data_IF_316615478160
#
_entry.id   IF_316615478160
#
_cell.length_a   1.000
_cell.length_b   1.000
_cell.length_c   1.000
_cell.angle_alpha   90.00
_cell.angle_beta   90.00
_cell.angle_gamma   90.00
#
_symmetry.space_group_name_H-M   'P 1'
#
loop_
_entity.id
_entity.type
_entity.pdbx_description
1 polymer ?
#
# COMPACT_ATOMS: atom_id res chain seq x y z
N UNK A 1 -8.69 -9.31 32.45
CA UNK A 1 -9.31 -9.07 30.77
C UNK A 1 -8.11 -8.48 30.37
N UNK A 2 -7.64 -9.49 29.57
CA UNK A 2 -6.21 -9.31 28.22
C UNK A 2 -6.64 -9.89 27.42
N UNK A 3 -7.34 -9.22 26.12
CA UNK A 3 -7.41 -9.98 24.52
C UNK A 3 -6.42 -10.43 24.31
N UNK A 4 -6.21 -11.48 23.43
CA UNK A 4 -5.15 -11.71 22.46
C UNK A 4 -5.29 -10.85 21.29
N UNK A 5 -3.75 -10.16 21.14
CA UNK A 5 -3.96 -9.57 19.76
C UNK A 5 -3.87 -10.17 18.86
N UNK A 6 -4.87 -10.51 17.89
CA UNK A 6 -4.96 -11.30 16.77
C UNK A 6 -3.86 -10.93 16.05
N UNK A 7 -2.80 -11.59 15.90
CA UNK A 7 -1.75 -11.73 14.68
C UNK A 7 -2.49 -11.82 13.33
N UNK A 8 -2.38 -10.64 12.70
CA UNK A 8 -2.79 -10.81 11.06
C UNK A 8 -1.85 -10.90 10.82
N UNK A 9 -1.18 -12.32 11.06
CA UNK A 9 -1.07 -13.72 9.65
C UNK A 9 -1.39 -13.68 8.02
N UNK A 10 -0.64 -13.61 7.39
CA UNK A 10 -1.84 -14.18 6.42
C UNK A 10 -2.64 -15.34 6.21
N UNK A 11 -3.93 -15.12 5.98
CA UNK A 11 -4.75 -16.33 6.02
C UNK A 11 -4.81 -17.23 5.10
N UNK A 12 -4.42 -18.43 5.52
CA UNK A 12 -5.18 -19.62 4.99
C UNK A 12 -5.43 -19.15 3.47
N UNK A 13 -5.13 -19.70 2.25
CA UNK A 13 -5.75 -19.26 1.61
C UNK A 13 -5.65 -17.66 0.75
N UNK A 14 -4.04 -17.29 0.78
CA UNK A 14 -3.79 -15.98 0.08
C UNK A 14 -4.09 -15.88 -1.38
N UNK A 15 -4.72 -14.85 -1.75
CA UNK A 15 -5.27 -14.50 -2.65
C UNK A 15 -4.12 -14.27 -3.79
N UNK A 16 -4.10 -15.14 -5.21
CA UNK A 16 -3.04 -14.53 -6.21
C UNK A 16 -2.83 -13.37 -6.24
N UNK A 17 -3.54 -12.22 -6.50
CA UNK A 17 -3.26 -10.74 -6.31
C UNK A 17 -2.63 -10.07 -5.26
N UNK A 18 -2.44 -10.98 -4.17
CA UNK A 18 -2.18 -10.23 -2.61
C UNK A 18 -0.80 -10.43 -2.90
N UNK A 19 0.18 -11.33 -3.57
CA UNK A 19 1.59 -11.11 -3.49
C UNK A 19 2.41 -10.01 -4.34
N UNK A 20 1.85 -9.62 -4.89
CA UNK A 20 1.72 -8.64 -5.95
C UNK A 20 1.24 -7.46 -5.88
N UNK A 21 0.95 -7.09 -4.60
CA UNK A 21 0.11 -6.35 -3.60
C UNK A 21 1.22 -4.83 -3.13
N UNK A 22 -0.06 -4.11 -2.95
CA UNK A 22 0.76 -2.75 -2.37
C UNK A 22 0.42 -2.95 -0.63
N UNK A 23 -0.31 -3.80 -0.08
CA UNK A 23 -1.02 -4.58 1.16
C UNK A 23 0.53 -5.50 0.99
N UNK A 24 1.05 -5.97 0.80
CA UNK A 24 1.55 -7.26 0.77
C UNK A 24 3.21 -6.40 0.77
N UNK A 25 3.77 -5.50 0.03
CA UNK A 25 4.56 -4.53 0.27
C UNK A 25 4.61 -3.58 1.42
N UNK A 26 3.26 -2.94 1.74
CA UNK A 26 3.61 -2.25 2.93
C UNK A 26 3.45 -2.98 4.46
N UNK A 27 3.08 -4.65 4.79
CA UNK A 27 3.06 -5.14 5.11
C UNK A 27 4.84 -6.00 5.43
N UNK A 28 5.21 -5.98 4.58
CA UNK A 28 6.48 -6.51 4.60
C UNK A 28 7.34 -5.66 5.08
N UNK A 29 7.52 -3.86 5.05
CA UNK A 29 8.01 -3.04 5.32
C UNK A 29 7.52 -3.00 6.84
N UNK A 30 6.05 -3.11 7.53
CA UNK A 30 6.03 -2.73 8.95
C UNK A 30 6.29 -3.98 9.70
N UNK A 31 6.56 -5.53 9.12
CA UNK A 31 7.53 -6.61 9.28
C UNK A 31 8.53 -6.04 9.53
N UNK A 32 9.80 -6.10 8.35
CA UNK A 32 11.00 -5.36 8.89
C UNK A 32 11.10 -4.81 10.05
N UNK A 33 10.40 -3.50 10.04
CA UNK A 33 10.49 -2.33 10.35
C UNK A 33 10.00 -2.28 12.11
N UNK A 34 9.47 -3.57 12.90
CA UNK A 34 9.45 -3.56 13.81
C UNK A 34 10.28 -3.54 14.81
N UNK A 35 11.60 -4.06 14.81
CA UNK A 35 12.55 -4.15 15.89
C UNK A 35 13.29 -2.65 15.56
N UNK A 36 13.27 -2.03 14.46
CA UNK A 36 14.26 -1.15 13.83
C UNK A 36 13.34 0.69 14.07
N UNK A 37 12.15 0.45 13.77
CA UNK A 37 11.49 2.03 13.82
C UNK A 37 10.53 2.11 14.97
N UNK A 38 10.37 2.93 15.57
CA UNK A 38 9.35 3.10 16.42
C UNK A 38 8.06 3.16 16.20
N UNK A 39 7.10 2.35 17.78
CA UNK A 39 5.76 2.32 17.04
C UNK A 39 4.71 2.94 16.74
N UNK A 40 5.42 4.25 16.84
CA UNK A 40 4.15 4.85 16.26
C UNK A 40 4.49 4.69 14.32
N UNK A 41 6.03 4.83 14.09
CA UNK A 41 5.68 4.32 12.73
C UNK A 41 5.37 3.08 12.42
N UNK A 42 5.76 2.16 12.93
CA UNK A 42 4.82 0.46 13.00
C UNK A 42 3.32 0.71 12.40
N UNK A 43 2.96 1.28 13.49
CA UNK A 43 1.43 1.77 13.55
C UNK A 43 0.69 2.49 12.15
N UNK A 44 0.87 3.47 11.78
CA UNK A 44 0.82 4.01 10.54
C UNK A 44 0.89 3.05 9.24
N UNK A 45 1.82 2.40 9.07
CA UNK A 45 2.40 1.75 8.23
C UNK A 45 1.48 0.46 8.13
N UNK A 46 1.34 -0.31 9.19
CA UNK A 46 0.16 -1.64 9.57
C UNK A 46 -1.23 -1.15 9.28
N UNK A 47 -1.64 0.36 10.16
CA UNK A 47 -3.01 0.67 9.40
C UNK A 47 -3.77 1.27 7.90
N UNK A 48 -2.14 1.75 7.12
CA UNK A 48 -2.73 1.89 5.77
C UNK A 48 -2.60 0.63 5.14
N UNK A 49 -1.59 -0.58 5.47
CA UNK A 49 -1.68 -1.80 4.86
C UNK A 49 -3.21 -2.31 5.30
N UNK A 50 -3.77 -1.98 5.91
CA UNK A 50 -5.18 -2.64 6.12
C UNK A 50 -5.97 -1.79 5.56
N UNK A 51 -6.10 -0.72 5.20
CA UNK A 51 -7.26 0.01 4.56
C UNK A 51 -6.54 -0.25 2.99
N UNK A 52 -5.30 -0.28 2.53
CA UNK A 52 -5.11 -0.76 1.44
C UNK A 52 -5.97 -2.01 0.99
N UNK A 53 -5.53 -3.16 1.71
CA UNK A 53 -5.92 -4.64 1.81
C UNK A 53 -7.62 -4.57 1.51
N UNK A 54 -8.41 -3.38 2.03
CA UNK A 54 -9.68 -3.17 2.18
C UNK A 54 -10.02 -2.96 0.75
N UNK A 55 -9.41 -1.99 -0.07
CA UNK A 55 -9.32 -1.38 -1.17
C UNK A 55 -9.34 -2.22 -2.55
N UNK A 56 -7.94 -3.12 -2.54
CA UNK A 56 -7.51 -3.97 -2.93
C UNK A 56 -8.61 -4.92 -3.63
N UNK A 57 -8.67 -6.12 -2.43
CA UNK A 57 -9.91 -7.02 -1.84
C UNK A 57 -10.74 -6.22 -3.30
N UNK A 58 -11.48 -5.05 -2.48
CA UNK A 58 -13.39 -4.64 -4.01
C UNK A 58 -12.28 -4.46 -5.14
N UNK A 59 -11.44 -3.85 -5.26
CA UNK A 59 -11.03 -3.87 -6.97
C UNK A 59 -10.72 -4.95 -8.07
N UNK A 60 -10.40 -5.82 -6.99
CA UNK A 60 -10.22 -7.33 -7.37
C UNK A 60 -11.49 -7.69 -7.44
N UNK A 61 -12.22 -7.77 -6.67
CA UNK A 61 -13.69 -8.41 -6.75
C UNK A 61 -14.25 -8.13 -7.86
N UNK A 62 -14.44 -6.37 -8.14
CA UNK A 62 -14.85 -6.07 -9.48
C UNK A 62 -14.61 -6.38 -10.88
N UNK A 63 -13.48 -6.50 -10.64
CA UNK A 63 -12.58 -6.60 -11.88
C UNK A 63 -12.71 -8.06 -12.28
N UNK A 64 -12.81 -9.20 -11.33
CA UNK A 64 -13.38 -10.22 -11.40
C UNK A 64 -14.58 -10.71 -11.77
N UNK A 65 -15.74 -9.92 -11.36
CA UNK A 65 -16.83 -10.08 -11.92
C UNK A 65 -17.47 -9.50 -13.23
N UNK A 66 -16.28 -8.53 -14.02
CA UNK A 66 -16.44 -7.50 -15.48
C UNK A 66 -15.09 -7.63 -15.58
N UNK A 67 -14.37 -8.24 -16.13
CA UNK A 67 -12.50 -7.82 -16.21
C UNK A 67 -12.44 -6.71 -17.82
N UNK A 68 -13.69 -6.80 -18.53
CA UNK A 68 -13.52 -5.95 -19.47
C UNK A 68 -13.69 -4.46 -19.27
N UNK A 69 -14.14 -4.59 -18.36
CA UNK A 69 -14.42 -3.15 -17.96
C UNK A 69 -14.02 -2.48 -16.94
N UNK A 70 -13.70 -1.07 -17.07
CA UNK A 70 -13.40 -0.02 -16.13
C UNK A 70 -14.01 -0.39 -14.85
N UNK A 71 -14.11 -0.82 -13.68
CA UNK A 71 -14.53 -0.41 -12.08
C UNK A 71 -15.07 0.98 -12.19
N UNK A 72 -15.16 1.75 -12.68
CA UNK A 72 -15.87 2.59 -12.75
C UNK A 72 -16.01 3.72 -13.44
N UNK A 73 -16.71 4.45 -14.07
CA UNK A 73 -17.16 5.66 -15.25
C UNK A 73 -15.34 7.07 -14.52
N UNK A 74 -15.25 7.09 -13.85
CA UNK A 74 -14.26 8.19 -13.55
C UNK A 74 -12.61 7.02 -13.78
N UNK A 75 -12.05 7.67 -14.45
CA UNK A 75 -10.61 7.16 -14.51
C UNK A 75 -10.18 7.32 -13.82
N UNK A 76 -10.12 8.26 -12.53
CA UNK A 76 -9.37 8.85 -11.08
C UNK A 76 -9.95 8.09 -9.89
N UNK A 77 -11.09 7.05 -9.97
CA UNK A 77 -11.59 6.57 -9.25
C UNK A 77 -10.99 5.29 -8.47
N UNK A 78 -9.69 4.77 -9.26
CA UNK A 78 -8.82 3.42 -8.60
C UNK A 78 -7.47 4.69 -8.11
N UNK A 79 -7.00 5.29 -8.57
CA UNK A 79 -6.24 6.43 -8.13
C UNK A 79 -6.24 7.01 -6.78
N UNK A 80 -7.74 7.29 -6.88
CA UNK A 80 -8.23 8.34 -5.67
C UNK A 80 -8.98 7.35 -4.34
N UNK A 81 -9.00 6.02 -4.59
CA UNK A 81 -9.17 4.80 -3.80
C UNK A 81 -7.91 4.74 -3.30
N UNK A 82 -6.65 4.06 -3.75
CA UNK A 82 -5.36 3.86 -3.03
C UNK A 82 -5.10 5.62 -2.53
N UNK A 83 -4.87 6.47 -2.88
CA UNK A 83 -4.80 7.86 -2.48
C UNK A 83 -5.19 8.19 -0.81
N UNK A 84 -6.82 7.60 -0.98
CA UNK A 84 -7.20 7.77 0.65
C UNK A 84 -6.85 6.92 1.70
N UNK A 85 -6.87 5.42 0.61
CA UNK A 85 -5.73 4.49 1.79
C UNK A 85 -4.85 4.40 2.22
N UNK A 86 -4.00 5.72 1.50
CA UNK A 86 -2.64 6.09 1.92
C UNK A 86 -2.77 7.17 2.63
N UNK A 87 -3.57 7.86 2.99
CA UNK A 87 -3.53 9.33 3.46
C UNK A 87 -2.98 9.58 4.72
N UNK A 88 -3.10 8.84 5.80
CA UNK A 88 -2.61 9.22 6.83
C UNK A 88 -0.71 8.72 6.88
N UNK A 89 -0.84 7.97 6.09
CA UNK A 89 0.98 7.84 6.18
C UNK A 89 1.64 8.66 5.15
N UNK A 90 0.76 8.88 3.86
CA UNK A 90 1.45 10.62 3.39
C UNK A 90 1.22 11.66 4.10
N UNK A 91 0.40 12.33 5.29
CA UNK A 91 0.35 12.99 6.03
C UNK A 91 1.88 13.67 6.83
N UNK A 92 2.00 12.16 7.55
CA UNK A 92 3.04 11.76 8.38
C UNK A 92 4.35 12.21 7.77
N UNK A 93 4.07 11.45 6.37
CA UNK A 93 5.60 11.69 5.89
C UNK A 93 6.13 13.15 5.44
N UNK A 94 5.10 14.23 4.83
CA UNK A 94 5.18 15.76 5.00
C UNK A 94 4.95 16.59 6.46
N UNK A 95 5.23 16.14 7.28
CA UNK A 95 5.33 16.80 8.64
C UNK A 95 6.42 17.51 8.95
N UNK A 96 6.21 18.83 9.15
CA UNK A 96 7.54 19.63 9.05
C UNK A 96 8.32 19.36 10.15
N UNK A 97 9.59 19.31 10.32
CA UNK A 97 10.77 18.99 11.61
C UNK A 97 11.06 17.42 12.01
N UNK A 98 10.43 16.38 10.70
CA UNK A 98 10.45 14.98 10.33
C UNK A 98 11.88 14.76 10.19
N UNK A 99 12.78 15.47 8.58
CA UNK A 99 13.31 15.61 7.77
C UNK A 99 15.09 15.40 8.43
N UNK A 100 15.15 16.09 9.58
CA UNK A 100 16.84 15.75 10.16
C UNK A 100 16.76 14.52 10.91
N UNK A 101 15.55 13.74 11.10
CA UNK A 101 15.92 12.40 12.10
C UNK A 101 16.09 11.37 11.20
N UNK A 102 16.64 9.80 11.48
CA UNK A 102 16.63 9.12 10.92
C UNK A 102 15.10 8.28 10.50
N UNK A 103 14.06 8.55 11.72
CA UNK A 103 12.91 8.25 11.43
C UNK A 103 12.07 9.47 9.96
N UNK A 104 12.53 10.44 9.85
CA UNK A 104 11.99 11.38 8.43
C UNK A 104 12.44 10.74 7.32
N UNK A 105 13.82 10.21 7.36
CA UNK A 105 14.38 9.74 6.05
C UNK A 105 14.21 8.44 5.79
N UNK A 106 13.18 7.54 6.53
CA UNK A 106 12.54 6.41 6.24
C UNK A 106 11.30 6.84 5.33
N UNK A 107 10.82 7.83 6.54
CA UNK A 107 9.37 8.18 6.13
C UNK A 107 9.13 8.74 4.75
N UNK A 108 10.53 9.57 3.94
CA UNK A 108 10.45 10.23 3.17
C UNK A 108 10.79 9.36 2.16
N UNK A 109 11.40 8.09 2.40
CA UNK A 109 12.19 7.14 1.43
C UNK A 109 10.85 6.40 1.19
N UNK A 110 9.78 5.89 2.13
CA UNK A 110 8.46 5.02 1.83
C UNK A 110 7.95 6.16 1.08
N UNK A 111 7.21 7.32 1.32
CA UNK A 111 6.54 8.58 1.22
C UNK A 111 7.00 8.45 -1.05
N UNK A 112 8.54 8.40 -1.18
CA UNK A 112 8.80 8.73 -2.40
C UNK A 112 7.94 7.25 -3.28
N UNK A 113 8.30 6.27 -2.59
CA UNK A 113 8.13 4.94 -3.33
C UNK A 113 6.13 4.67 -3.55
N UNK A 114 5.64 5.67 -2.61
CA UNK A 114 4.32 5.72 -2.18
C UNK A 114 3.82 6.85 -3.73
N UNK A 115 4.75 7.69 -3.92
CA UNK A 115 3.98 8.68 -5.17
C UNK A 115 4.33 7.84 -6.49
N UNK A 116 5.36 7.46 -6.37
CA UNK A 116 6.21 6.67 -8.02
C UNK A 116 4.49 5.65 -8.13
N UNK A 117 4.71 4.75 -7.23
CA UNK A 117 3.37 3.89 -6.81
C UNK A 117 1.90 4.91 -7.14
N UNK A 118 1.51 5.74 -6.80
CA UNK A 118 0.14 6.62 -7.22
C UNK A 118 0.47 7.21 -8.35
N UNK A 119 1.47 7.57 -8.88
CA UNK A 119 1.78 8.26 -10.24
C UNK A 119 1.54 6.87 -11.35
N UNK A 120 1.75 5.94 -10.86
CA UNK A 120 1.77 4.51 -12.00
C UNK A 120 0.07 4.11 -12.33
N UNK A 121 -0.30 4.10 -10.43
CA UNK A 121 -1.84 4.08 -10.34
C UNK A 121 -2.65 5.27 -11.16
N UNK A 122 -1.97 6.43 -11.63
CA UNK A 122 -2.90 7.70 -12.01
C UNK A 122 -2.94 6.98 -13.22
N UNK A 123 -2.03 6.77 -14.11
CA UNK A 123 -2.03 6.34 -15.32
C UNK A 123 -2.47 5.66 -16.11
N UNK A 124 -2.90 4.32 -15.16
CA UNK A 124 -2.97 3.08 -15.72
C UNK A 124 -4.26 2.63 -14.84
N UNK A 125 -4.65 3.62 -13.62
CA UNK A 125 -5.85 2.97 -13.06
C UNK A 125 -6.98 2.17 -13.66
N UNK A 126 -7.25 2.85 -14.57
CA UNK A 126 -8.63 2.86 -15.46
C UNK A 126 -8.54 1.51 -15.96
N UNK A 127 -7.53 0.64 -16.70
CA UNK A 127 -7.42 -0.96 -16.80
C UNK A 127 -6.87 -1.60 -15.67
N UNK A 128 -6.72 -1.88 -15.04
CA UNK A 128 -6.70 -2.66 -13.80
C UNK A 128 -6.26 -3.79 -14.04
N UNK A 129 -6.60 -5.06 -14.78
CA UNK A 129 -5.73 -5.95 -15.41
C UNK A 129 -4.57 -5.70 -15.71
N UNK A 130 -4.12 -4.70 -16.61
CA UNK A 130 -2.89 -3.77 -16.66
C UNK A 130 -2.09 -3.87 -15.77
N UNK A 131 -2.76 -2.73 -15.00
CA UNK A 131 -1.94 -2.37 -13.75
C UNK A 131 -1.23 -3.43 -12.86
N UNK A 132 -1.88 -4.38 -12.21
CA UNK A 132 -1.72 -5.83 -11.55
C UNK A 132 -0.73 -6.35 -12.54
N UNK A 133 -0.59 -6.84 -14.04
CA UNK A 133 -0.16 -7.39 -14.29
C UNK A 133 2.17 -6.36 -14.89
N UNK A 134 1.49 -4.85 -14.55
CA UNK A 134 2.47 -3.98 -15.18
C UNK A 134 3.95 -4.71 -14.46
N UNK A 135 4.95 -4.84 -15.04
CA UNK A 135 6.17 -5.44 -14.30
C UNK A 135 7.04 -4.28 -13.64
N UNK A 136 6.42 -2.54 -14.22
CA UNK A 136 6.80 -1.51 -13.48
C UNK A 136 6.35 -1.05 -11.93
N UNK A 137 4.97 -1.57 -12.16
CA UNK A 137 4.51 -1.81 -11.01
C UNK A 137 4.78 -2.86 -9.83
N UNK A 138 5.22 -3.98 -10.30
CA UNK A 138 5.78 -5.06 -9.63
C UNK A 138 7.71 -4.44 -9.27
N UNK A 139 8.04 -4.08 -9.55
CA UNK A 139 9.35 -2.76 -9.72
C UNK A 139 9.29 -2.11 -7.96
N UNK A 140 8.43 -1.43 -8.52
CA UNK A 140 7.86 -0.45 -7.38
C UNK A 140 7.71 -0.87 -6.30
N UNK A 141 6.85 -1.33 -6.18
CA UNK A 141 6.09 -2.31 -5.22
C UNK A 141 7.71 -3.43 -4.05
N UNK A 142 8.05 -3.85 -4.85
CA UNK A 142 9.59 -4.14 -4.41
C UNK A 142 10.27 -3.22 -4.05
N UNK A 143 10.42 -2.00 -4.59
CA UNK A 143 11.50 -1.26 -3.92
C UNK A 143 10.68 -0.72 -2.59
N UNK A 144 9.44 -0.61 -2.50
CA UNK A 144 8.63 -0.36 -1.37
C UNK A 144 9.07 -1.12 -0.05
N UNK A 145 9.23 -2.28 -0.34
CA UNK A 145 9.26 -3.57 0.76
C UNK A 145 10.68 -3.02 1.02
N UNK A 146 11.47 -2.95 0.37
CA UNK A 146 13.22 -2.75 0.69
C UNK A 146 13.56 -1.67 1.31
N UNK A 147 13.07 -0.34 1.34
CA UNK A 147 13.03 0.48 1.77
C UNK A 147 14.08 1.27 3.32
N UNK A 148 14.13 -0.53 4.10
CA UNK A 148 14.52 -0.38 5.06
C UNK A 148 16.02 -1.40 4.53
#
# INVERSE_FOLDING_TARGET
MNGPFSSFGPPQGTPIWYKNSLTNALRTIAQKSKAVLPQDIYAIIEEAAGRVYVYESYIHDMHAVNPDRPIHSDPLYVYTGYKTSLVNLLRVANQPGLEPTPKGRVYRDINVCLQDILALVRVQGNDVGRLFADPEMNRLLVNLANVL
#
